data_IF_931154214280
#
_entry.id   IF_931154214280
#
_cell.length_a   1.000
_cell.length_b   1.000
_cell.length_c   1.000
_cell.angle_alpha   90.00
_cell.angle_beta   90.00
_cell.angle_gamma   90.00
#
_symmetry.space_group_name_H-M   'P 1'
#
loop_
_entity.id
_entity.type
_entity.pdbx_description
1 polymer ?
#
# COMPACT_ATOMS: atom_id res chain seq x y z
N UNK A 1 19.91 -26.16 -3.49
CA UNK A 1 18.91 -26.05 -4.15
C UNK A 1 17.86 -24.74 -3.31
N UNK A 2 17.49 -23.68 -4.00
CA UNK A 2 16.68 -22.82 -3.63
C UNK A 2 14.91 -22.68 -4.04
N UNK A 3 14.31 -24.07 -3.24
CA UNK A 3 13.35 -24.55 -3.75
C UNK A 3 12.09 -23.50 -2.79
N UNK A 4 11.16 -22.82 -2.78
CA UNK A 4 10.33 -22.09 -1.60
C UNK A 4 9.05 -22.98 -1.95
N UNK A 5 8.39 -23.54 -0.71
CA UNK A 5 7.33 -24.49 -0.56
C UNK A 5 5.72 -23.72 -0.66
N UNK A 6 5.83 -22.36 -0.11
CA UNK A 6 4.78 -21.66 -0.19
C UNK A 6 4.63 -19.98 -1.11
N UNK A 7 3.48 -20.07 -1.70
CA UNK A 7 3.97 -18.65 -2.73
C UNK A 7 3.92 -17.46 -1.03
N UNK A 8 3.80 -17.72 0.06
CA UNK A 8 4.18 -16.79 1.18
C UNK A 8 5.16 -16.33 1.33
N UNK A 9 6.26 -17.35 1.27
CA UNK A 9 8.04 -17.41 1.73
C UNK A 9 8.61 -16.08 0.59
N UNK A 10 7.50 -16.12 -0.68
CA UNK A 10 8.27 -15.26 -1.77
C UNK A 10 7.65 -13.90 -1.53
N UNK A 11 7.02 -13.01 -0.15
CA UNK A 11 6.46 -11.97 0.40
C UNK A 11 7.56 -11.53 1.08
N UNK A 12 8.00 -10.11 0.60
CA UNK A 12 8.82 -8.94 1.27
C UNK A 12 10.11 -9.21 0.38
N UNK A 13 11.67 -8.91 0.67
CA UNK A 13 12.74 -9.11 0.26
C UNK A 13 12.17 -7.98 -1.25
N UNK A 14 11.66 -7.38 -1.27
CA UNK A 14 11.35 -6.15 -2.49
C UNK A 14 12.56 -5.50 -2.84
N UNK A 15 12.66 -5.46 -4.37
CA UNK A 15 14.20 -4.47 -4.43
C UNK A 15 14.23 -3.27 -4.24
N UNK A 16 14.91 -1.95 -4.33
CA UNK A 16 15.02 -0.99 -4.75
C UNK A 16 16.17 -0.42 -5.89
N UNK A 17 15.44 0.39 -6.49
CA UNK A 17 15.91 1.38 -7.88
C UNK A 17 16.48 2.39 -7.74
N UNK A 18 17.34 2.64 -8.24
CA UNK A 18 17.57 3.76 -8.79
C UNK A 18 16.72 4.28 -9.64
N UNK A 19 15.96 5.68 -9.51
CA UNK A 19 15.63 6.32 -10.97
C UNK A 19 16.01 6.75 -11.76
N UNK A 20 17.51 6.60 -12.50
CA UNK A 20 18.53 7.54 -12.28
C UNK A 20 18.10 8.39 -14.16
N UNK A 21 17.39 7.76 -15.02
CA UNK A 21 16.83 8.82 -15.74
C UNK A 21 15.70 9.53 -15.81
N UNK A 22 14.85 9.15 -14.44
CA UNK A 22 13.75 10.30 -14.31
C UNK A 22 14.56 11.47 -13.89
N UNK A 23 15.49 10.97 -12.82
CA UNK A 23 16.18 12.04 -11.77
C UNK A 23 17.00 13.27 -12.63
N UNK A 24 18.09 12.46 -13.89
CA UNK A 24 18.13 13.37 -14.73
C UNK A 24 17.44 13.96 -15.97
N UNK A 25 16.10 13.49 -15.84
CA UNK A 25 15.30 14.28 -16.54
C UNK A 25 15.02 15.25 -16.17
N UNK A 26 14.47 15.51 -14.74
CA UNK A 26 13.74 16.70 -14.02
C UNK A 26 14.70 16.89 -13.20
N UNK A 27 16.37 17.02 -13.71
CA UNK A 27 16.97 17.86 -13.26
C UNK A 27 17.38 17.92 -11.72
N UNK A 28 17.18 16.92 -10.99
CA UNK A 28 16.85 16.82 -9.58
C UNK A 28 18.88 16.30 -9.20
N UNK A 29 18.80 16.94 -7.93
CA UNK A 29 20.01 17.28 -6.98
C UNK A 29 20.29 16.33 -6.32
N UNK A 30 19.11 15.26 -5.45
CA UNK A 30 18.88 14.02 -4.64
C UNK A 30 19.01 12.79 -5.84
N UNK A 31 19.20 11.91 -4.96
CA UNK A 31 19.01 10.10 -5.48
C UNK A 31 17.62 10.05 -5.22
N UNK A 32 16.84 8.91 -5.83
CA UNK A 32 15.45 8.73 -5.67
C UNK A 32 15.74 6.80 -5.91
N UNK A 33 15.35 6.40 -4.69
CA UNK A 33 15.76 4.90 -4.56
C UNK A 33 13.72 4.69 -4.91
N UNK A 34 13.43 3.55 -5.38
CA UNK A 34 11.99 3.22 -5.36
C UNK A 34 12.03 1.94 -5.24
N UNK A 35 11.34 1.76 -3.89
CA UNK A 35 11.01 0.29 -3.45
C UNK A 35 10.06 -0.24 -4.59
N UNK A 36 10.56 -1.11 -4.83
CA UNK A 36 9.23 -1.79 -5.82
C UNK A 36 8.47 -2.81 -5.12
N UNK A 37 7.26 -2.60 -4.55
CA UNK A 37 6.52 -3.65 -3.73
C UNK A 37 5.74 -4.22 -4.70
N UNK A 38 5.88 -4.36 -5.73
CA UNK A 38 5.04 -4.80 -6.56
C UNK A 38 5.31 -6.71 -7.18
N UNK A 39 6.68 -6.43 -6.92
CA UNK A 39 7.85 -7.73 -6.90
C UNK A 39 6.80 -8.44 -5.94
N UNK A 40 5.84 -8.15 -4.78
CA UNK A 40 5.42 -9.20 -3.76
C UNK A 40 4.59 -10.17 -4.94
N UNK A 41 4.89 -11.40 -4.71
CA UNK A 41 3.73 -12.61 -5.46
C UNK A 41 2.14 -12.11 -5.47
N UNK A 42 1.32 -11.14 -5.04
CA UNK A 42 -0.09 -10.90 -5.81
C UNK A 42 0.14 -9.65 -5.92
N UNK A 43 1.87 -8.86 -6.23
CA UNK A 43 1.57 -8.20 -7.16
C UNK A 43 1.44 -6.25 -6.03
N UNK A 44 1.54 -6.34 -4.99
CA UNK A 44 1.34 -5.10 -3.83
C UNK A 44 2.03 -5.55 -2.72
N UNK A 45 2.03 -4.20 -2.38
CA UNK A 45 2.73 -3.98 -0.64
C UNK A 45 1.57 -5.25 0.07
N UNK A 46 0.61 -4.70 -0.20
CA UNK A 46 -1.06 -4.78 1.07
C UNK A 46 -0.36 -6.98 0.95
N UNK A 47 0.26 -7.72 0.27
CA UNK A 47 0.52 -9.23 0.47
C UNK A 47 1.45 -9.33 1.99
N UNK A 48 1.61 -8.16 2.48
CA UNK A 48 2.90 -8.59 3.48
C UNK A 48 1.48 -8.26 5.06
N UNK A 49 0.96 -7.15 4.34
CA UNK A 49 -0.15 -7.28 5.91
C UNK A 49 -1.28 -8.25 5.73
N UNK A 50 -1.43 -8.48 4.73
CA UNK A 50 -2.73 -10.18 4.47
C UNK A 50 -1.86 -10.91 5.61
N UNK A 51 -0.44 -11.54 4.60
CA UNK A 51 0.51 -12.26 5.73
C UNK A 51 0.16 -12.48 7.16
N UNK A 52 0.46 -10.92 7.17
CA UNK A 52 0.51 -10.39 9.04
C UNK A 52 -0.48 -10.49 9.67
N UNK A 53 -1.37 -10.58 8.98
CA UNK A 53 -2.56 -9.96 10.08
C UNK A 53 -3.52 -11.54 10.22
N UNK A 54 -2.58 -12.38 9.39
CA UNK A 54 -3.19 -13.88 9.26
C UNK A 54 -2.05 -14.61 10.13
N UNK A 55 -1.21 -14.71 10.14
CA UNK A 55 -0.20 -14.89 11.04
C UNK A 55 -0.46 -14.71 12.34
N UNK A 56 -0.37 -13.49 13.14
CA UNK A 56 -1.13 -13.10 13.87
C UNK A 56 -2.53 -13.56 14.92
N UNK A 57 -3.47 -14.05 13.34
CA UNK A 57 -4.68 -13.89 13.73
C UNK A 57 -4.46 -15.74 14.47
N UNK A 58 -3.81 -17.05 13.56
CA UNK A 58 -3.51 -18.25 13.96
C UNK A 58 -2.62 -18.03 14.89
N UNK A 59 -2.04 -17.27 15.07
CA UNK A 59 -0.71 -17.53 16.77
C UNK A 59 -1.57 -17.31 17.67
N UNK A 60 -2.69 -16.24 17.65
CA UNK A 60 -3.78 -15.67 18.79
C UNK A 60 -4.69 -16.71 18.66
N UNK A 61 -5.17 -17.69 18.09
CA UNK A 61 -5.81 -18.89 17.95
C UNK A 61 -7.34 -18.41 17.73
N UNK A 62 -7.52 -16.98 16.93
CA UNK A 62 -8.32 -16.31 16.60
C UNK A 62 -8.93 -16.89 14.86
N UNK A 63 -7.92 -16.95 14.04
CA UNK A 63 -8.11 -17.91 13.14
C UNK A 63 -7.71 -19.11 12.99
N UNK A 64 -9.20 -20.01 13.14
CA UNK A 64 -8.87 -21.53 13.53
C UNK A 64 -8.92 -22.29 11.69
N UNK A 65 -9.01 -23.41 11.55
CA UNK A 65 -9.08 -24.63 10.63
C UNK A 65 -10.18 -24.48 10.16
N UNK A 66 -10.36 -24.16 8.56
CA UNK A 66 -11.80 -24.27 7.76
C UNK A 66 -12.62 -22.69 8.22
N UNK A 67 -11.83 -21.63 8.77
CA UNK A 67 -12.54 -20.41 8.78
C UNK A 67 -13.01 -19.76 8.54
N UNK A 68 -13.16 -18.55 7.50
CA UNK A 68 -13.47 -18.23 6.84
C UNK A 68 -13.43 -16.88 7.30
N UNK A 69 -12.61 -15.56 5.96
CA UNK A 69 -12.10 -14.78 6.26
C UNK A 69 -12.99 -13.54 5.64
N UNK A 70 -13.64 -12.88 6.23
CA UNK A 70 -14.24 -11.85 5.64
C UNK A 70 -13.88 -10.28 5.81
N UNK A 71 -13.36 -9.44 4.84
CA UNK A 71 -13.04 -8.45 4.78
C UNK A 71 -13.73 -7.00 3.91
N UNK A 72 -13.80 -5.89 4.28
CA UNK A 72 -14.70 -5.13 3.50
C UNK A 72 -13.38 -4.18 2.63
N UNK A 73 -13.57 -5.01 1.49
CA UNK A 73 -12.27 -4.55 0.77
C UNK A 73 -12.39 -4.71 -0.80
N UNK A 74 -11.96 -3.54 -1.43
CA UNK A 74 -12.03 -3.81 -2.99
C UNK A 74 -10.69 -3.84 -3.61
N UNK A 75 -9.64 -3.07 -2.79
CA UNK A 75 -8.27 -3.29 -3.19
C UNK A 75 -7.35 -3.87 -3.02
N UNK A 76 -6.06 -3.75 -3.19
CA UNK A 76 -4.83 -4.75 -3.33
C UNK A 76 -5.10 -5.88 -1.48
N UNK A 77 -5.49 -5.19 -0.59
CA UNK A 77 -5.96 -5.74 0.85
C UNK A 77 -6.69 -7.06 0.38
N UNK A 78 -7.18 -7.12 -0.42
CA UNK A 78 -8.59 -8.35 -0.91
C UNK A 78 -7.70 -9.09 -1.92
N UNK A 79 -6.91 -8.10 -2.61
CA UNK A 79 -6.02 -9.57 -3.17
C UNK A 79 -4.78 -10.28 -2.63
N UNK A 80 -4.45 -9.66 -1.56
CA UNK A 80 -3.39 -10.13 -0.88
C UNK A 80 -3.77 -11.26 -0.30
N UNK A 81 -5.15 -11.02 0.90
CA UNK A 81 -6.27 -11.67 1.44
C UNK A 81 -6.30 -13.22 0.79
N UNK A 82 -6.55 -12.83 -0.63
CA UNK A 82 -7.12 -14.05 -0.93
C UNK A 82 -6.14 -14.70 -1.97
N UNK A 83 -4.89 -14.72 -2.01
CA UNK A 83 -4.07 -14.97 -2.72
C UNK A 83 -3.16 -15.50 -0.75
N UNK A 84 -2.96 -15.39 -0.15
CA UNK A 84 -2.36 -15.99 1.32
C UNK A 84 -3.83 -17.14 1.45
N UNK A 85 -4.56 -16.65 1.96
CA UNK A 85 -5.72 -17.66 2.45
C UNK A 85 -6.23 -19.01 1.25
N UNK A 86 -5.96 -18.33 -0.35
CA UNK A 86 -5.94 -19.54 -1.04
C UNK A 86 -4.54 -20.99 -0.49
N UNK A 87 -3.29 -19.86 -0.94
CA UNK A 87 -2.05 -20.76 -0.10
C UNK A 87 -2.34 -21.68 1.28
N UNK A 88 -3.36 -21.30 2.14
CA UNK A 88 -3.66 -22.12 3.56
C UNK A 88 -4.88 -22.84 3.59
N UNK A 89 -5.14 -23.33 2.44
CA UNK A 89 -6.78 -23.42 2.51
C UNK A 89 -8.30 -22.63 3.05
N UNK A 90 -8.30 -21.29 3.26
CA UNK A 90 -9.23 -20.79 3.76
C UNK A 90 -10.33 -20.16 2.89
N UNK A 91 -11.48 -20.30 3.12
CA UNK A 91 -12.41 -19.53 2.41
C UNK A 91 -12.25 -17.91 2.82
N UNK A 92 -12.73 -17.36 1.27
CA UNK A 92 -12.63 -15.64 1.61
C UNK A 92 -13.48 -14.91 1.04
N UNK A 93 -14.18 -13.91 2.06
CA UNK A 93 -15.55 -13.39 1.71
C UNK A 93 -15.10 -12.16 1.45
N UNK A 94 -15.10 -11.00 0.27
CA UNK A 94 -14.98 -9.66 0.63
C UNK A 94 -15.91 -9.12 0.36
N UNK A 95 -16.26 -8.10 0.80
CA UNK A 95 -17.62 -6.74 0.73
C UNK A 95 -16.83 -5.71 -0.03
N UNK A 96 -17.95 -5.27 -1.04
CA UNK A 96 -17.47 -3.81 -1.88
C UNK A 96 -18.45 -3.70 -2.50
N UNK A 97 -18.85 -2.27 -2.99
CA UNK A 97 -19.61 -1.73 -3.64
C UNK A 97 -19.75 -2.26 -5.11
N UNK A 98 -21.04 -2.13 -5.87
CA UNK A 98 -20.67 -2.68 -7.19
C UNK A 98 -20.47 -2.18 -8.05
N UNK A 99 -19.97 -0.85 -7.84
CA UNK A 99 -19.28 0.56 -8.85
C UNK A 99 -17.75 -0.54 -8.57
N UNK A 100 -17.43 -1.52 -7.88
CA UNK A 100 -15.84 -1.64 -8.75
C UNK A 100 -15.76 -2.03 -9.67
N UNK A 101 -14.73 -2.04 -10.36
CA UNK A 101 -14.51 -2.33 -11.68
C UNK A 101 -14.22 -4.34 -11.95
N UNK A 102 -15.25 -4.15 -13.03
CA UNK A 102 -15.08 -5.75 -13.23
C UNK A 102 -13.66 -6.55 -13.30
N UNK A 103 -12.82 -5.71 -13.70
CA UNK A 103 -11.32 -6.11 -13.68
C UNK A 103 -10.87 -6.75 -12.35
N UNK A 104 -10.95 -5.76 -11.46
CA UNK A 104 -10.48 -6.35 -9.87
C UNK A 104 -11.92 -7.37 -9.05
N UNK A 105 -13.11 -6.96 -9.74
CA UNK A 105 -13.66 -8.16 -9.13
C UNK A 105 -13.29 -9.53 -9.77
N UNK A 106 -13.11 -9.84 -11.36
CA UNK A 106 -12.03 -10.63 -12.28
C UNK A 106 -11.36 -11.38 -11.37
N UNK A 107 -10.33 -10.76 -11.10
CA UNK A 107 -8.66 -10.95 -10.27
C UNK A 107 -9.10 -11.78 -8.90
N UNK A 108 -9.87 -10.96 -8.10
CA UNK A 108 -10.39 -11.54 -6.80
C UNK A 108 -10.64 -13.23 -7.13
N UNK A 109 -11.72 -13.18 -7.69
CA UNK A 109 -12.77 -14.38 -8.40
C UNK A 109 -11.51 -15.44 -8.41
N UNK A 110 -10.58 -15.08 -9.62
CA UNK A 110 -9.22 -15.81 -9.65
C UNK A 110 -8.76 -16.38 -8.75
N UNK A 111 -8.26 -16.01 -7.63
CA UNK A 111 -7.78 -16.28 -6.21
C UNK A 111 -8.66 -17.12 -5.53
N UNK A 112 -10.20 -17.51 -5.97
CA UNK A 112 -11.05 -17.78 -5.28
C UNK A 112 -11.87 -17.25 -4.05
N UNK A 113 -11.95 -15.93 -3.80
CA UNK A 113 -12.78 -15.40 -3.11
C UNK A 113 -14.06 -15.10 -3.82
N UNK A 114 -15.14 -15.10 -2.63
CA UNK A 114 -16.55 -14.77 -2.41
C UNK A 114 -16.54 -13.41 -2.70
N UNK A 115 -17.29 -12.80 -3.77
CA UNK A 115 -17.40 -11.52 -3.59
C UNK A 115 -18.80 -11.28 -3.48
N UNK A 116 -19.60 -10.38 -2.38
CA UNK A 116 -20.62 -9.72 -1.59
C UNK A 116 -20.84 -8.37 -1.99
N UNK A 117 -21.31 -7.68 -3.48
CA UNK A 117 -21.44 -6.64 -3.96
C UNK A 117 -22.78 -5.90 -2.93
N UNK A 118 -22.25 -4.31 -2.66
CA UNK A 118 -23.57 -4.22 -1.62
C UNK A 118 -23.69 -2.80 -3.01
N UNK A 119 -24.81 -1.65 -2.56
CA UNK A 119 -25.62 -1.10 -2.72
C UNK A 119 -24.43 0.80 -3.24
N UNK A 120 -24.23 0.70 -4.44
CA UNK A 120 -23.00 1.69 -4.98
C UNK A 120 -23.12 3.22 -4.47
N UNK A 121 -24.29 3.55 -4.10
CA UNK A 121 -24.94 4.46 -3.37
C UNK A 121 -24.11 4.43 -1.94
N UNK A 122 -24.21 3.16 -0.93
CA UNK A 122 -23.68 3.20 0.18
C UNK A 122 -22.30 3.36 0.22
N UNK A 123 -21.53 3.19 -0.55
CA UNK A 123 -19.77 3.33 -0.60
C UNK A 123 -19.47 1.99 0.39
N UNK A 124 -17.92 2.33 1.04
CA UNK A 124 -17.26 1.73 1.81
C UNK A 124 -18.06 1.39 3.00
N UNK A 125 -18.95 2.60 3.84
CA UNK A 125 -19.75 2.13 4.63
C UNK A 125 -20.79 1.26 4.96
N UNK A 126 -21.47 0.95 3.59
CA UNK A 126 -22.27 -0.25 3.12
C UNK A 126 -21.28 -1.72 3.21
N UNK A 127 -20.27 -1.50 2.32
CA UNK A 127 -19.45 -2.76 2.50
C UNK A 127 -18.95 -3.09 4.06
N UNK A 128 -18.35 -2.36 4.57
CA UNK A 128 -18.15 -2.02 5.77
C UNK A 128 -19.30 -3.01 6.85
N UNK A 129 -20.34 -2.57 6.85
CA UNK A 129 -21.91 -2.91 7.59
C UNK A 129 -22.04 -4.41 7.31
N UNK A 130 -21.96 -4.89 5.91
CA UNK A 130 -22.39 -6.00 5.04
C UNK A 130 -21.22 -7.04 5.77
N UNK A 131 -19.56 -6.66 6.00
CA UNK A 131 -19.05 -7.72 6.26
C UNK A 131 -19.19 -8.01 7.90
N UNK A 132 -19.50 -7.38 8.42
CA UNK A 132 -20.16 -7.31 9.89
C UNK A 132 -21.25 -8.22 9.87
N UNK A 133 -22.31 -7.62 9.22
CA UNK A 133 -23.60 -8.99 9.36
C UNK A 133 -23.09 -9.95 8.69
N UNK A 134 -22.22 -10.90 7.60
CA UNK A 134 -21.70 -11.64 7.43
C UNK A 134 -21.08 -12.54 8.52
N UNK A 135 -20.19 -11.70 9.18
CA UNK A 135 -19.65 -12.30 10.04
C UNK A 135 -20.12 -13.16 11.52
N UNK A 136 -21.51 -12.17 11.74
CA UNK A 136 -22.04 -12.49 13.01
C UNK A 136 -23.14 -13.58 12.53
N UNK A 137 -23.04 -14.08 11.47
CA UNK A 137 -23.78 -14.89 10.71
C UNK A 137 -23.36 -15.89 10.23
N UNK A 138 -21.81 -16.25 9.99
CA UNK A 138 -20.39 -16.45 9.60
C UNK A 138 -19.96 -17.87 10.59
N UNK A 139 -20.13 -18.98 11.23
CA UNK A 139 -19.80 -19.93 12.70
C UNK A 139 -17.95 -19.69 12.24
N UNK A 140 -17.64 -19.67 13.02
CA UNK A 140 -15.69 -19.51 13.10
C UNK A 140 -14.99 -18.25 11.67
N UNK A 141 -15.42 -17.01 11.89
CA UNK A 141 -15.92 -16.39 10.67
C UNK A 141 -14.39 -15.12 11.76
N UNK A 142 -13.50 -14.56 10.89
CA UNK A 142 -12.82 -13.93 11.31
C UNK A 142 -12.74 -12.67 10.21
N UNK A 143 -12.78 -11.36 10.42
CA UNK A 143 -12.33 -10.41 9.66
C UNK A 143 -10.82 -9.51 10.43
N UNK A 144 -10.11 -9.39 9.71
CA UNK A 144 -8.79 -8.59 9.26
C UNK A 144 -8.74 -7.53 9.82
N UNK A 145 -9.37 -6.43 9.97
CA UNK A 145 -9.64 -4.79 9.62
C UNK A 145 -8.29 -4.42 9.63
N UNK A 146 -8.08 -4.24 8.40
CA UNK A 146 -6.52 -4.01 8.04
C UNK A 146 -6.61 -2.54 8.87
N UNK A 147 -7.59 -1.40 8.98
CA UNK A 147 -7.29 0.04 9.36
C UNK A 147 -7.02 0.16 10.95
N UNK A 148 -7.35 -1.21 11.52
CA UNK A 148 -7.36 -0.42 13.54
C UNK A 148 -6.38 -2.04 13.69
N UNK A 149 -5.75 -3.17 12.85
CA UNK A 149 -5.10 -4.15 13.30
C UNK A 149 -3.45 -3.87 13.34
N UNK A 150 -2.50 -4.12 14.66
CA UNK A 150 -1.68 -3.64 14.81
C UNK A 150 -0.46 -4.70 14.02
N UNK A 151 -0.92 -5.60 13.79
CA UNK A 151 0.17 -6.19 12.69
C UNK A 151 0.14 -5.80 11.11
N UNK A 152 -0.12 -4.78 11.11
CA UNK A 152 -0.40 -4.49 9.66
C UNK A 152 0.88 -3.20 9.44
N UNK A 153 1.32 -2.23 10.97
CA UNK A 153 2.73 -1.54 10.93
C UNK A 153 3.45 -2.57 11.37
N UNK A 154 3.12 -3.51 12.21
CA UNK A 154 4.46 -4.21 12.72
C UNK A 154 5.25 -5.06 11.79
N UNK A 155 4.39 -5.34 10.77
CA UNK A 155 5.01 -6.24 9.50
C UNK A 155 6.03 -5.51 9.03
N UNK A 156 5.69 -4.06 8.74
CA UNK A 156 6.52 -3.00 8.23
C UNK A 156 7.68 -2.51 8.86
N UNK A 157 7.51 -2.25 10.23
CA UNK A 157 8.76 -2.26 11.17
C UNK A 157 9.60 -3.49 11.39
N UNK A 158 9.08 -4.50 11.07
CA UNK A 158 10.05 -5.92 11.05
C UNK A 158 10.69 -6.20 9.91
N UNK A 159 9.97 -5.61 8.40
CA UNK A 159 10.42 -6.48 7.22
C UNK A 159 10.38 -5.20 6.34
N UNK A 160 10.08 -4.00 6.47
CA UNK A 160 10.06 -3.50 4.77
C UNK A 160 11.40 -2.24 5.38
N UNK A 161 11.16 -1.78 6.65
CA UNK A 161 12.20 -1.26 7.02
C UNK A 161 13.91 -1.53 7.02
N UNK A 162 13.92 -2.46 7.84
CA UNK A 162 14.88 -3.37 7.73
C UNK A 162 15.37 -3.69 6.27
N UNK A 163 14.70 -3.87 5.10
CA UNK A 163 14.93 -4.02 3.62
C UNK A 163 15.45 -2.89 3.05
N UNK A 164 14.75 -1.81 3.51
CA UNK A 164 14.89 -0.19 3.38
C UNK A 164 16.33 0.23 3.54
N UNK A 165 16.51 -0.22 5.41
CA UNK A 165 17.62 0.19 5.60
C UNK A 165 19.15 -0.56 5.60
N UNK A 166 18.83 -2.12 4.87
CA UNK A 166 20.19 -2.52 4.67
C UNK A 166 20.54 -2.34 2.93
N UNK A 167 19.26 -2.33 2.01
CA UNK A 167 19.53 -2.07 0.67
C UNK A 167 20.34 -0.37 0.36
N UNK A 168 20.21 0.45 1.47
CA UNK A 168 20.85 1.51 1.24
C UNK A 168 22.52 1.70 2.21
N UNK A 169 22.36 0.71 2.46
CA UNK A 169 23.66 0.60 3.54
C UNK A 169 23.42 2.04 4.64
N UNK A 170 22.38 1.66 5.24
CA UNK A 170 22.05 2.95 6.15
C UNK A 170 21.90 4.46 5.83
N UNK A 171 22.34 4.87 4.54
CA UNK A 171 22.08 5.87 3.80
C UNK A 171 21.11 6.33 3.47
N UNK A 172 20.01 6.02 3.83
CA UNK A 172 18.61 6.77 3.61
C UNK A 172 18.20 8.07 4.49
N UNK A 173 18.55 9.05 3.82
CA UNK A 173 17.71 10.41 4.29
C UNK A 173 16.59 10.81 4.65
N UNK A 174 15.77 10.35 3.86
CA UNK A 174 13.86 10.80 3.84
C UNK A 174 13.24 10.02 3.13
N UNK A 175 12.38 8.88 3.57
CA UNK A 175 11.20 8.25 3.77
C UNK A 175 10.23 8.94 3.29
N UNK A 176 9.40 8.65 1.34
CA UNK A 176 8.55 9.08 1.40
C UNK A 176 7.51 7.75 1.21
N UNK A 177 5.89 8.01 1.42
CA UNK A 177 5.16 6.86 1.22
C UNK A 177 3.64 7.49 1.16
N UNK A 178 2.76 7.07 0.49
CA UNK A 178 1.54 7.22 0.53
C UNK A 178 0.59 6.77 2.02
N UNK A 179 -0.53 7.26 2.06
CA UNK A 179 -1.29 6.98 3.43
C UNK A 179 -2.59 6.72 2.94
N UNK A 180 -2.75 4.92 2.90
CA UNK A 180 -4.04 4.54 3.27
C UNK A 180 -4.20 4.03 4.57
N UNK A 181 -4.19 3.01 4.88
CA UNK A 181 -4.14 2.73 6.04
C UNK A 181 -3.02 3.12 7.60
N UNK A 182 -2.03 3.53 6.56
CA UNK A 182 -0.13 4.38 7.29
C UNK A 182 0.40 3.37 7.72
N UNK A 183 -0.50 2.04 7.59
CA UNK A 183 0.59 0.80 8.62
C UNK A 183 1.88 1.15 7.68
N UNK A 184 2.55 1.40 6.29
CA UNK A 184 3.34 1.14 5.71
C UNK A 184 4.64 2.63 6.35
N UNK A 185 3.71 3.68 6.29
CA UNK A 185 4.69 4.86 6.86
C UNK A 185 5.10 4.34 8.55
N UNK A 186 3.75 4.21 9.54
CA UNK A 186 4.36 4.14 10.78
C UNK A 186 5.47 3.07 10.86
N UNK A 187 5.02 1.30 10.26
CA UNK A 187 6.15 0.42 10.92
C UNK A 187 7.87 0.77 10.15
N UNK A 188 7.46 1.47 8.92
CA UNK A 188 8.95 1.95 8.05
C UNK A 188 9.46 3.15 8.44
N UNK A 189 9.23 3.94 9.35
CA UNK A 189 9.25 5.31 9.49
C UNK A 189 10.35 5.19 11.22
N UNK A 190 9.16 4.19 11.69
CA UNK A 190 9.55 3.79 13.39
C UNK A 190 10.83 3.05 13.06
N UNK A 191 11.23 1.68 12.50
CA UNK A 191 12.16 1.61 11.87
C UNK A 191 13.13 2.22 11.49
N UNK A 192 13.41 3.07 10.77
CA UNK A 192 14.25 3.92 9.80
C UNK A 192 14.98 4.78 11.49
N UNK A 193 13.65 5.71 11.54
CA UNK A 193 14.48 6.90 12.93
C UNK A 193 14.69 5.95 14.38
N UNK A 194 14.60 5.13 14.17
CA UNK A 194 15.32 3.80 15.06
C UNK A 194 16.76 3.81 14.96
N UNK A 195 17.22 3.59 14.14
CA UNK A 195 18.47 3.29 12.91
C UNK A 195 19.04 4.77 13.46
N UNK A 196 18.37 5.91 12.54
CA UNK A 196 18.86 7.10 12.84
C UNK A 196 17.52 8.27 12.98
N UNK A 197 17.88 8.84 13.73
CA UNK A 197 16.66 9.89 14.23
C UNK A 197 16.65 11.38 13.37
N UNK A 198 17.50 11.21 12.72
CA UNK A 198 17.82 12.20 11.45
C UNK A 198 17.10 12.00 10.47
N UNK A 199 16.54 11.02 9.99
CA UNK A 199 15.65 10.35 8.70
C UNK A 199 14.57 11.20 9.37
N UNK A 200 13.81 11.79 7.80
CA UNK A 200 12.64 12.34 7.62
C UNK A 200 11.49 11.49 7.13
N UNK A 201 9.98 11.41 7.64
CA UNK A 201 9.94 10.88 7.25
C UNK A 201 8.64 11.70 6.50
N UNK A 202 8.10 11.39 5.06
CA UNK A 202 7.20 12.32 4.56
C UNK A 202 5.81 11.62 4.20
N UNK A 203 4.74 11.80 4.58
CA UNK A 203 3.49 11.19 4.46
C UNK A 203 2.67 11.61 3.32
N UNK A 204 2.08 10.94 2.25
CA UNK A 204 2.07 11.67 1.00
C UNK A 204 0.25 11.35 1.35
N UNK A 205 -0.49 12.42 0.96
CA UNK A 205 -1.84 12.61 1.12
C UNK A 205 -2.74 13.13 -0.40
N UNK A 206 -3.63 12.11 -0.73
CA UNK A 206 -4.63 13.50 -2.13
C UNK A 206 -4.85 14.82 -1.72
N UNK A 207 -4.14 15.91 -2.27
CA UNK A 207 -4.80 17.37 -2.07
C UNK A 207 -5.91 17.69 -1.89
N UNK A 208 -7.05 16.89 -2.86
CA UNK A 208 -8.15 17.12 -2.23
C UNK A 208 -9.09 16.42 -1.48
N UNK A 209 -8.14 15.63 -0.73
CA UNK A 209 -8.75 14.85 0.20
C UNK A 209 -7.28 15.18 1.78
N UNK A 210 -7.59 16.38 1.95
CA UNK A 210 -6.07 16.38 2.95
C UNK A 210 -6.40 16.63 4.21
N UNK A 211 -7.36 15.39 4.77
CA UNK A 211 -7.56 15.17 6.40
C UNK A 211 -6.06 14.94 7.11
N UNK A 212 -5.00 14.42 6.94
CA UNK A 212 -3.79 14.56 7.43
C UNK A 212 -3.57 15.52 7.92
N UNK A 213 -4.13 16.84 6.77
CA UNK A 213 -3.15 18.30 7.28
C UNK A 213 -4.34 19.07 7.57
N UNK A 214 -5.56 18.65 8.46
CA UNK A 214 -6.73 19.07 9.12
C UNK A 214 -7.87 19.42 8.34
N UNK A 215 -7.39 19.20 7.07
CA UNK A 215 -8.75 19.76 6.09
C UNK A 215 -9.53 18.38 5.84
N UNK A 216 -11.03 18.71 5.10
CA UNK A 216 -12.01 17.35 5.01
C UNK A 216 -11.89 16.71 4.38
N UNK A 217 -12.55 15.47 3.94
CA UNK A 217 -12.47 14.18 3.05
C UNK A 217 -13.16 14.58 2.33
N UNK A 218 -12.32 14.38 0.92
CA UNK A 218 -12.76 15.01 -0.19
C UNK A 218 -13.36 13.82 -1.39
N UNK A 219 -13.34 13.83 -2.66
CA UNK A 219 -13.52 12.67 -3.63
C UNK A 219 -12.00 13.00 -4.45
N UNK A 220 -11.16 11.85 -4.90
CA UNK A 220 -9.80 11.94 -5.40
C UNK A 220 -10.34 10.45 -6.04
N UNK A 221 -8.91 10.75 -7.18
CA UNK A 221 -8.66 9.44 -8.02
C UNK A 221 -7.14 8.94 -7.69
N UNK A 222 -6.36 9.37 -6.87
CA UNK A 222 -5.29 8.01 -6.57
C UNK A 222 -5.89 7.43 -5.38
N UNK A 223 -6.17 6.11 -6.31
CA UNK A 223 -6.40 4.81 -5.57
C UNK A 223 -5.24 4.03 -4.91
N UNK A 224 -5.90 3.68 -3.57
CA UNK A 224 -5.32 3.26 -2.78
C UNK A 224 -4.26 3.82 -1.62
N UNK A 225 -4.54 4.83 -1.22
CA UNK A 225 -4.73 6.43 -0.38
C UNK A 225 -5.81 6.71 -0.14
N UNK A 226 -5.66 7.87 0.48
CA UNK A 226 -6.66 8.82 1.30
C UNK A 226 -7.81 7.95 1.64
N UNK A 227 -7.87 7.72 2.90
CA UNK A 227 -9.09 7.10 3.41
C UNK A 227 -10.20 7.45 3.53
N UNK A 228 -10.05 8.57 3.61
CA UNK A 228 -11.14 9.72 4.10
C UNK A 228 -11.15 10.23 5.53
N UNK A 229 -10.29 9.22 6.27
CA UNK A 229 -9.88 9.49 7.69
C UNK A 229 -8.66 9.16 8.63
N UNK A 230 -8.22 9.42 9.57
CA UNK A 230 -7.00 9.10 9.49
C UNK A 230 -7.16 7.65 10.65
N UNK A 231 -6.57 7.18 10.06
CA UNK A 231 -6.70 4.87 10.40
C UNK A 231 -5.87 4.89 11.77
N UNK A 232 -6.38 4.02 12.40
CA UNK A 232 -5.73 3.84 14.20
C UNK A 232 -4.24 2.89 13.57
N UNK A 233 -4.06 2.51 12.69
CA UNK A 233 -2.80 1.75 12.16
C UNK A 233 -1.31 2.69 11.78
N UNK A 234 -1.92 4.40 11.86
CA UNK A 234 -1.01 5.44 11.62
C UNK A 234 -1.02 6.07 12.68
N UNK A 235 0.52 6.03 13.07
CA UNK A 235 1.10 6.82 14.80
C UNK A 235 1.47 8.34 13.65
N UNK A 236 0.25 8.82 14.07
CA UNK A 236 0.57 10.60 13.51
C UNK A 236 1.88 11.36 13.74
N UNK A 237 2.69 10.65 15.24
CA UNK A 237 3.91 11.58 15.02
C UNK A 237 5.65 10.94 14.28
N UNK A 238 4.84 10.19 13.40
CA UNK A 238 6.39 9.23 13.00
C UNK A 238 6.90 10.16 11.67
N UNK A 239 5.72 11.05 11.03
CA UNK A 239 6.07 12.13 10.02
C UNK A 239 6.32 13.35 10.02
N UNK A 240 7.12 13.91 9.71
CA UNK A 240 7.64 14.87 10.03
C UNK A 240 7.22 15.94 8.90
N UNK A 241 6.88 15.73 7.95
CA UNK A 241 5.99 16.58 6.68
C UNK A 241 4.87 15.68 6.00
N UNK A 242 3.82 16.59 5.78
CA UNK A 242 2.79 15.86 4.95
C UNK A 242 3.18 16.88 3.62
N UNK A 243 2.85 16.06 2.24
CA UNK A 243 3.00 16.08 1.03
C UNK A 243 1.68 16.12 0.47
N UNK A 244 0.44 16.83 0.16
CA UNK A 244 -0.57 16.99 -0.49
C UNK A 244 -0.17 16.96 -2.20
N UNK A 245 -0.78 15.95 -2.64
CA UNK A 245 -0.48 15.51 -4.49
C UNK A 245 -1.71 15.68 -5.04
N UNK A 246 -1.87 16.17 -6.25
CA UNK A 246 -2.63 16.56 -7.32
C UNK A 246 -2.99 15.05 -7.69
N UNK A 247 -4.31 14.81 -8.57
CA UNK A 247 -4.51 13.61 -9.02
C UNK A 247 -3.93 13.57 -10.84
N UNK A 248 -3.81 14.79 -10.97
CA UNK A 248 -2.93 15.03 -12.45
C UNK A 248 -1.29 14.58 -12.40
N UNK A 249 -1.03 15.16 -11.16
CA UNK A 249 0.64 15.07 -10.88
C UNK A 249 0.79 13.10 -10.91
N UNK A 250 0.02 13.15 -10.18
CA UNK A 250 0.22 11.47 -9.71
C UNK A 250 0.39 10.66 -10.64
N UNK A 251 -0.84 11.13 -11.64
CA UNK A 251 -0.98 10.26 -13.50
C UNK A 251 0.36 10.61 -14.08
N UNK A 252 0.77 11.85 -14.42
CA UNK A 252 2.08 12.67 -15.54
C UNK A 252 3.19 11.66 -14.87
N UNK A 253 3.69 11.50 -13.44
CA UNK A 253 4.29 10.77 -12.57
C UNK A 253 4.92 9.73 -13.34
N UNK A 254 3.62 9.02 -12.82
CA UNK A 254 3.49 7.35 -13.19
C UNK A 254 3.51 7.22 -14.38
N UNK A 255 2.88 7.52 -15.47
CA UNK A 255 3.75 7.39 -16.90
C UNK A 255 4.68 8.03 -17.04
N UNK A 256 5.63 8.43 -16.84
CA UNK A 256 6.87 9.32 -16.63
C UNK A 256 7.46 8.40 -16.31
N UNK A 257 7.42 7.45 -15.29
CA UNK A 257 8.54 6.32 -14.70
C UNK A 257 7.68 5.43 -16.03
N UNK A 258 7.12 4.47 -16.53
CA UNK A 258 6.75 3.67 -17.27
C UNK A 258 7.75 3.86 -18.15
N UNK A 259 7.53 5.20 -18.98
CA UNK A 259 8.43 5.89 -20.10
C UNK A 259 10.25 5.95 -20.02
N UNK A 260 10.56 6.37 -18.88
CA UNK A 260 11.82 6.62 -18.89
C UNK A 260 12.49 5.63 -17.71
N UNK A 261 12.60 5.04 -16.84
CA UNK A 261 12.65 3.52 -16.30
C UNK A 261 12.28 2.38 -16.91
N UNK A 262 11.15 2.09 -17.40
CA UNK A 262 10.55 0.85 -17.85
C UNK A 262 10.00 0.66 -16.15
N UNK A 263 8.99 1.39 -15.83
CA UNK A 263 8.45 0.66 -14.35
C UNK A 263 7.02 1.23 -14.37
N UNK A 264 6.52 0.16 -14.73
CA UNK A 264 4.64 0.14 -14.79
C UNK A 264 4.41 0.22 -13.53
N UNK A 265 3.87 1.05 -12.83
CA UNK A 265 3.30 1.21 -11.42
C UNK A 265 2.01 1.82 -11.51
N UNK A 266 1.10 2.02 -10.04
CA UNK A 266 0.16 2.17 -9.86
C UNK A 266 0.08 3.72 -9.56
N UNK A 267 -1.52 4.46 -9.31
CA UNK A 267 -1.57 5.52 -9.38
C UNK A 267 -0.64 6.43 -7.77
N UNK A 268 -0.99 5.42 -6.98
CA UNK A 268 -0.66 5.86 -5.40
C UNK A 268 1.29 6.02 -5.71
N UNK A 269 1.67 5.12 -6.55
CA UNK A 269 3.02 5.07 -6.52
C UNK A 269 3.50 6.11 -7.59
N UNK A 270 2.71 6.95 -8.51
CA UNK A 270 3.24 8.30 -9.17
C UNK A 270 3.11 9.51 -8.26
N UNK A 271 1.99 9.52 -7.23
CA UNK A 271 1.98 10.33 -6.05
C UNK A 271 3.70 10.22 -5.47
N UNK A 272 3.88 8.93 -4.88
CA UNK A 272 4.92 8.68 -4.36
C UNK A 272 6.10 9.49 -4.80
N UNK A 273 6.47 9.27 -5.94
CA UNK A 273 7.47 9.45 -6.85
C UNK A 273 7.63 11.63 -6.95
N UNK A 274 6.48 11.99 -7.21
CA UNK A 274 5.93 12.92 -7.76
C UNK A 274 6.65 13.57 -6.08
N UNK A 275 6.18 13.64 -5.01
CA UNK A 275 6.51 14.17 -3.78
C UNK A 275 7.71 14.00 -3.64
N UNK A 276 8.94 12.84 -3.74
CA UNK A 276 10.30 12.82 -3.68
C UNK A 276 11.01 13.72 -4.69
N UNK A 277 10.20 13.67 -6.17
CA UNK A 277 10.96 14.77 -6.41
C UNK A 277 10.65 16.12 -6.16
N UNK A 278 9.66 16.71 -5.61
CA UNK A 278 9.46 17.81 -5.27
C UNK A 278 10.56 18.20 -3.98
N UNK A 279 10.75 16.81 -2.96
CA UNK A 279 11.66 17.24 -2.17
C UNK A 279 13.35 17.25 -2.40
N UNK A 280 13.59 16.68 -3.91
CA UNK A 280 14.78 16.00 -4.30
C UNK A 280 15.21 17.84 -5.21
N UNK A 281 14.08 18.26 -5.53
CA UNK A 281 14.80 19.86 -6.08
C UNK A 281 15.05 20.60 -4.82
N UNK A 282 14.59 20.56 -3.46
CA UNK A 282 14.85 21.41 -2.64
C UNK A 282 16.28 21.86 -2.60
N UNK A 283 17.17 23.03 -2.08
CA UNK A 283 18.82 23.27 -1.80
C UNK A 283 19.07 22.22 -0.77
N UNK A 284 18.19 22.30 -0.28
CA UNK A 284 18.61 21.64 1.44
C UNK A 284 18.99 20.03 1.76
N UNK A 285 18.34 19.32 0.14
CA UNK A 285 18.25 18.21 0.25
C UNK A 285 19.22 17.13 -0.85
N UNK A 286 20.33 18.42 -1.70
CA UNK A 286 21.46 18.51 -2.45
C UNK A 286 22.12 17.11 -2.12
N UNK A 287 22.61 16.07 -2.99
CA UNK A 287 22.65 15.09 -2.58
C UNK A 287 22.51 14.19 -1.59
N UNK A 288 21.20 14.15 -1.15
CA UNK A 288 20.61 13.25 -0.19
C UNK A 288 20.17 11.99 -0.95
N UNK A 289 19.85 11.18 -0.09
CA UNK A 289 19.18 9.79 -0.09
C UNK A 289 17.88 9.76 -0.18
N UNK A 290 16.45 9.69 -1.00
CA UNK A 290 15.03 9.54 -1.06
C UNK A 290 14.82 8.33 -1.47
N UNK A 291 14.00 7.45 -0.26
CA UNK A 291 13.58 6.39 -1.02
C UNK A 291 11.95 6.18 -0.57
N UNK A 292 11.36 6.49 -2.11
CA UNK A 292 9.89 6.71 -2.33
C UNK A 292 9.53 4.98 -2.14
N UNK A 293 8.40 4.72 -1.74
CA UNK A 293 7.83 2.93 -1.34
C UNK A 293 6.52 3.59 -2.74
N UNK A 294 6.91 2.77 -4.05
CA UNK A 294 5.58 2.13 -4.94
C UNK A 294 4.94 0.88 -4.31
N UNK A 295 3.94 1.15 -4.34
CA UNK A 295 2.85 0.21 -3.87
C UNK A 295 2.67 -0.78 -4.85
N UNK A 296 2.49 -0.60 -5.92
CA UNK A 296 1.93 -1.94 -7.16
C UNK A 296 1.61 -1.26 -8.28
N UNK A 297 1.57 -2.81 -9.25
CA UNK A 297 1.62 -2.41 -10.36
C UNK A 297 0.41 -1.63 -11.01
N UNK A 298 1.27 -1.40 -12.01
CA UNK A 298 0.04 0.00 -13.04
C UNK A 298 -0.63 -0.96 -13.60
N UNK A 299 -0.47 -2.42 -14.06
CA UNK A 299 -1.26 -3.56 -14.64
C UNK A 299 -3.26 -3.41 -14.14
N UNK A 300 -3.03 -3.29 -12.55
CA UNK A 300 -4.37 -2.60 -12.39
C UNK A 300 -4.95 -1.51 -12.58
N UNK A 301 -4.70 -0.40 -13.67
CA UNK A 301 -4.99 1.05 -13.86
C UNK A 301 -4.72 1.32 -15.38
N UNK A 302 -4.87 0.42 -16.22
CA UNK A 302 -4.98 0.37 -17.89
C UNK A 302 -6.05 1.29 -17.91
N UNK A 303 -6.86 1.18 -17.59
CA UNK A 303 -8.13 1.15 -17.80
C UNK A 303 -8.89 2.69 -16.96
N UNK A 304 -7.88 3.56 -16.15
CA UNK A 304 -8.05 4.63 -15.15
C UNK A 304 -7.42 5.73 -16.31
N UNK A 305 -7.92 6.61 -16.08
CA UNK A 305 -7.81 8.05 -16.66
C UNK A 305 -5.80 8.60 -16.57
N UNK A 306 -5.10 7.23 -15.50
CA UNK A 306 -3.49 7.52 -15.64
C UNK A 306 -3.07 6.86 -17.21
N UNK A 307 -3.65 5.80 -17.95
CA UNK A 307 -3.56 5.49 -18.93
C UNK A 307 -4.24 5.54 -20.03
N UNK A 308 -5.53 5.75 -20.06
CA UNK A 308 -6.31 5.70 -20.75
C UNK A 308 -6.52 7.06 -21.23
N UNK A 309 -6.43 7.03 -22.44
CA UNK A 309 -6.62 8.64 -23.09
C UNK A 309 -8.19 9.52 -23.33
#
# INVERSE_FOLDING_TARGET
>A
MRVYRKITDLIGGTPLLELTNYEKANELNAKIYAKLEYFNPAGSVKDRIAKAMLDDAEEKGLLKPGAVIIEPTSGNTGIGLASVAASRGYKVILTMPETMSVERRNLLKAYGAELVLTEGAKGMPGAIAKAKELAEQTPNSYIPSQFTNSANPAVHLKTTGPEIWADTDGKVDIFVAGVGTGGTLSGVGAYLKSQNPNVKVVAVEPATSPVLSGGKAGPHKIQGIGAGFVPDTLNTDIYDEIFPVQNEDAFATGRALARSEGVLVGISSGAAVFAAAQLAKRPENAGKVIVALLPDTGERYLSTPMFAD
#
